data_IF_502937019658
#
_entry.id   IF_502937019658
#
_cell.length_a   1.000
_cell.length_b   1.000
_cell.length_c   1.000
_cell.angle_alpha   90.00
_cell.angle_beta   90.00
_cell.angle_gamma   90.00
#
_symmetry.space_group_name_H-M   'P 1'
#
loop_
_entity.id
_entity.type
_entity.pdbx_description
1 polymer ?
#
# COMPACT_ATOMS: atom_id res chain seq x y z
N UNK A 1 -0.41 1.24 5.82
CA UNK A 1 -1.22 2.59 5.51
C UNK A 1 -0.44 3.90 4.60
N UNK A 2 0.23 4.70 5.25
CA UNK A 2 1.39 6.08 5.14
C UNK A 2 1.89 5.30 3.31
N UNK A 3 2.26 4.19 4.01
CA UNK A 3 3.20 3.03 2.70
C UNK A 3 1.96 3.07 1.98
N UNK A 4 0.88 3.13 1.85
CA UNK A 4 0.04 2.67 0.49
C UNK A 4 -0.22 3.76 -0.11
N UNK A 5 -0.88 4.96 0.55
CA UNK A 5 -1.40 5.78 0.07
C UNK A 5 -0.33 7.14 -0.33
N UNK A 6 0.15 7.29 0.79
CA UNK A 6 1.21 8.81 0.49
C UNK A 6 2.40 8.35 -0.90
N UNK A 7 2.48 7.64 -0.95
CA UNK A 7 4.02 6.95 -2.04
C UNK A 7 3.31 7.27 -3.50
N UNK A 8 1.85 6.68 -3.85
CA UNK A 8 1.24 6.55 -4.93
C UNK A 8 0.54 7.89 -5.12
N UNK A 9 0.80 8.81 -4.80
CA UNK A 9 0.16 10.66 -4.69
C UNK A 9 1.46 11.35 -5.07
N UNK A 10 2.79 10.89 -4.45
CA UNK A 10 4.44 11.35 -4.67
C UNK A 10 4.61 11.00 -6.01
N UNK A 11 4.68 9.54 -6.34
CA UNK A 11 4.41 8.89 -7.56
C UNK A 11 3.22 9.59 -9.09
N UNK A 12 2.26 9.54 -8.44
CA UNK A 12 1.74 10.00 -10.30
C UNK A 12 1.44 11.45 -9.94
N UNK A 13 1.93 12.53 -8.92
CA UNK A 13 1.84 14.15 -8.85
C UNK A 13 0.59 14.30 -8.55
N UNK A 14 -0.66 13.98 -8.50
CA UNK A 14 -1.77 14.30 -8.28
C UNK A 14 -2.62 13.35 -7.38
N UNK A 15 -4.15 13.38 -7.18
CA UNK A 15 -4.52 13.28 -6.28
C UNK A 15 -5.43 12.06 -6.84
N UNK A 16 -5.52 10.99 -5.85
CA UNK A 16 -6.17 9.83 -6.54
C UNK A 16 -7.99 10.28 -7.89
N UNK A 17 -8.23 11.04 -7.15
CA UNK A 17 -9.42 11.71 -7.92
C UNK A 17 -9.46 12.26 -8.96
N UNK A 18 -8.43 12.48 -9.38
CA UNK A 18 -8.03 13.22 -10.84
C UNK A 18 -8.09 12.00 -12.02
N UNK A 19 -7.68 10.39 -11.47
CA UNK A 19 -7.20 9.37 -12.11
C UNK A 19 -8.59 9.17 -12.98
N UNK A 20 -8.35 8.38 -14.26
CA UNK A 20 -9.24 7.05 -14.46
C UNK A 20 -10.20 6.45 -13.64
N UNK A 21 -11.44 6.03 -13.81
CA UNK A 21 -12.14 4.50 -13.11
C UNK A 21 -11.18 3.65 -12.93
N UNK A 22 -10.67 3.73 -13.91
CA UNK A 22 -9.43 2.16 -14.64
C UNK A 22 -7.66 2.59 -14.08
N UNK A 23 -7.49 3.34 -13.78
CA UNK A 23 -6.34 3.81 -12.93
C UNK A 23 -6.72 4.12 -11.45
N UNK A 24 -7.63 4.63 -10.64
CA UNK A 24 -8.09 4.36 -9.91
C UNK A 24 -8.19 3.23 -9.14
N UNK A 25 -8.72 1.81 -10.04
CA UNK A 25 -8.60 0.65 -9.86
C UNK A 25 -7.26 -0.45 -10.01
N UNK A 26 -6.56 0.09 -10.48
CA UNK A 26 -4.88 -0.42 -10.26
C UNK A 26 -4.66 0.11 -9.48
N UNK A 27 -4.66 1.54 -9.16
CA UNK A 27 -3.69 2.21 -7.80
C UNK A 27 -4.48 1.19 -6.13
N UNK A 28 -5.63 1.16 -6.21
CA UNK A 28 -6.18 0.40 -5.42
C UNK A 28 -5.67 -1.19 -4.82
N UNK A 29 -5.80 -1.63 -6.00
CA UNK A 29 -4.55 -3.00 -6.07
C UNK A 29 -3.26 -2.64 -5.82
N UNK A 30 -2.76 -2.08 -6.25
CA UNK A 30 -1.25 -1.68 -5.82
C UNK A 30 -1.29 -1.79 -3.94
N UNK A 31 -2.17 -0.91 -3.61
CA UNK A 31 -2.34 -0.30 -1.95
C UNK A 31 -2.79 -1.87 -1.24
N UNK A 32 -3.33 -2.88 -2.06
CA UNK A 32 -4.14 -4.13 -1.16
C UNK A 32 -2.52 -4.58 -1.12
N UNK A 33 -1.86 -4.77 -2.63
CA UNK A 33 -0.72 -5.67 -2.64
C UNK A 33 -0.01 -5.20 -1.75
N UNK A 34 0.61 -4.05 -1.80
CA UNK A 34 1.59 -3.61 -0.70
C UNK A 34 1.40 -3.89 1.01
N UNK A 35 -0.15 -3.48 1.08
CA UNK A 35 -0.37 -4.55 2.36
C UNK A 35 -0.22 -5.87 2.99
N UNK A 36 -0.55 -6.15 1.89
CA UNK A 36 -0.69 -8.15 2.01
C UNK A 36 0.94 -8.36 2.24
N UNK A 37 2.04 -7.77 1.50
CA UNK A 37 3.08 -8.12 1.59
C UNK A 37 3.75 -7.70 3.06
N UNK A 38 3.17 -6.56 3.71
CA UNK A 38 3.53 -5.91 4.76
C UNK A 38 3.40 -7.01 5.83
N UNK A 39 1.93 -7.49 5.59
CA UNK A 39 1.18 -8.54 7.17
C UNK A 39 2.88 -9.56 6.74
N UNK A 40 2.48 -10.30 5.23
CA UNK A 40 4.05 -11.57 5.54
C UNK A 40 4.66 -11.70 6.47
N UNK A 41 5.55 -10.33 5.72
CA UNK A 41 6.60 -9.68 6.44
C UNK A 41 6.17 -10.10 8.33
N UNK A 42 5.97 -9.15 8.14
CA UNK A 42 5.51 -9.07 9.70
C UNK A 42 5.31 -10.08 10.67
N UNK A 43 4.16 -11.28 9.94
CA UNK A 43 3.84 -12.62 10.63
C UNK A 43 5.05 -13.22 10.31
N UNK A 44 6.22 -13.22 9.42
CA UNK A 44 7.38 -14.05 9.30
C UNK A 44 8.65 -13.36 10.70
N UNK A 45 8.41 -12.54 10.87
CA UNK A 45 9.08 -11.93 12.29
C UNK A 45 7.87 -12.28 13.53
N UNK A 46 7.44 -13.12 13.66
CA UNK A 46 6.35 -12.93 15.10
C UNK A 46 5.74 -12.18 15.59
N UNK A 47 5.40 -11.54 14.29
CA UNK A 47 4.63 -10.01 15.06
C UNK A 47 3.49 -9.93 14.84
N UNK A 48 2.52 -10.47 16.00
CA UNK A 48 1.10 -10.12 15.84
C UNK A 48 0.33 -8.81 15.97
N UNK A 49 -0.29 -8.94 14.31
CA UNK A 49 -1.43 -7.95 14.09
C UNK A 49 -2.62 -7.97 14.36
N UNK A 50 -3.22 -7.08 14.56
CA UNK A 50 -4.46 -7.14 14.77
C UNK A 50 -5.27 -6.85 13.61
N UNK A 51 -6.38 -7.17 13.72
CA UNK A 51 -7.56 -6.42 12.66
C UNK A 51 -7.58 -5.34 11.90
N UNK A 52 -7.44 -5.15 10.49
CA UNK A 52 -7.18 -4.43 9.15
C UNK A 52 -8.62 -3.77 9.28
N UNK A 53 -9.47 -3.16 9.80
CA UNK A 53 -10.58 -2.68 9.12
C UNK A 53 -11.80 -3.93 9.13
N UNK A 54 -11.34 -4.73 10.52
CA UNK A 54 -11.87 -5.73 10.60
C UNK A 54 -12.00 -7.08 9.80
N UNK A 55 -10.88 -7.06 9.17
CA UNK A 55 -10.65 -8.08 8.35
C UNK A 55 -9.27 -8.61 9.08
N UNK A 56 -9.40 -9.72 9.46
CA UNK A 56 -7.68 -10.55 9.95
C UNK A 56 -6.75 -10.34 9.49
N UNK A 57 -5.91 -10.17 9.89
CA UNK A 57 -4.51 -10.13 9.25
C UNK A 57 -3.92 -11.04 8.41
N UNK A 58 -4.39 -12.56 8.86
CA UNK A 58 -4.05 -13.70 8.32
C UNK A 58 -4.82 -13.62 6.72
N UNK A 59 -5.78 -13.32 6.77
CA UNK A 59 -6.94 -12.82 4.73
C UNK A 59 -5.78 -12.06 4.32
N UNK A 60 -4.88 -10.95 4.59
CA UNK A 60 -4.11 -10.37 3.79
C UNK A 60 -2.57 -11.60 3.40
N UNK A 61 -2.53 -12.02 4.12
CA UNK A 61 -1.35 -13.08 4.27
C UNK A 61 -1.28 -13.64 3.20
N UNK A 62 -2.67 -14.35 3.38
CA UNK A 62 -3.03 -15.74 2.34
C UNK A 62 -3.56 -15.19 1.06
N UNK A 63 -3.99 -14.21 0.79
CA UNK A 63 -4.62 -13.35 -0.57
C UNK A 63 -2.53 -13.55 -1.29
N UNK A 64 -2.90 -14.37 -2.26
CA UNK A 64 -2.37 -14.54 -3.28
C UNK A 64 -2.34 -14.37 -5.17
N UNK A 65 -3.46 -14.26 -5.19
CA UNK A 65 -4.51 -14.42 -6.34
C UNK A 65 -4.67 -13.02 -6.89
N UNK A 66 -5.06 -12.21 -7.99
CA UNK A 66 -5.93 -10.70 -8.24
C UNK A 66 -7.04 -11.10 -7.94
N UNK A 67 -7.78 -12.36 -7.33
CA UNK A 67 -9.07 -12.42 -7.56
C UNK A 67 -9.05 -11.96 -5.68
N UNK A 68 -7.97 -12.93 -4.88
CA UNK A 68 -8.07 -12.66 -3.44
C UNK A 68 -7.68 -11.17 -3.12
N UNK A 69 -7.09 -10.57 -3.83
CA UNK A 69 -6.81 -8.90 -3.60
C UNK A 69 -8.21 -8.08 -4.53
N UNK A 70 -9.16 -8.65 -5.29
CA UNK A 70 -10.24 -7.65 -5.40
C UNK A 70 -11.62 -8.05 -4.52
N UNK A 71 -11.34 -9.42 -3.72
CA UNK A 71 -12.23 -9.52 -2.80
C UNK A 71 -11.52 -8.75 -1.23
N UNK A 72 -10.26 -8.72 -1.00
CA UNK A 72 -10.25 -7.79 0.06
C UNK A 72 -10.63 -6.54 -0.33
N UNK A 73 -10.44 -5.75 -1.29
CA UNK A 73 -10.82 -4.31 -1.26
C UNK A 73 -12.11 -4.17 -1.55
N UNK A 74 -13.15 -5.20 -1.79
CA UNK A 74 -14.65 -5.34 -1.70
C UNK A 74 -15.16 -5.29 -0.28
N UNK A 75 -14.45 -6.10 0.46
CA UNK A 75 -14.51 -6.86 2.02
C UNK A 75 -14.26 -5.08 2.79
N UNK A 76 -13.01 -4.58 2.06
CA UNK A 76 -12.72 -2.97 2.57
C UNK A 76 -13.77 -2.18 2.14
N UNK A 77 -14.35 -2.33 1.51
CA UNK A 77 -15.31 -1.06 0.89
C UNK A 77 -16.53 -1.38 1.83
N UNK A 78 -16.66 -2.50 2.10
CA UNK A 78 -18.32 -2.83 2.62
C UNK A 78 -17.60 -2.59 4.29
N UNK A 79 -16.63 -2.64 4.80
CA UNK A 79 -16.54 -1.96 6.06
C UNK A 79 -16.79 -0.97 6.16
N UNK A 80 -16.35 -0.17 5.44
CA UNK A 80 -15.77 1.26 5.57
C UNK A 80 -17.09 2.29 5.22
N UNK A 81 -18.31 1.44 4.99
CA UNK A 81 -19.27 2.09 4.10
C UNK A 81 -20.26 2.58 5.50
N UNK A 82 -20.31 1.78 6.20
CA UNK A 82 -21.31 2.37 7.49
C UNK A 82 -20.68 3.69 8.75
N UNK A 83 -18.93 3.79 8.34
CA UNK A 83 -18.89 4.85 8.83
C UNK A 83 -18.75 6.51 8.38
N UNK A 84 -19.94 6.59 7.88
CA UNK A 84 -20.71 7.85 7.82
C UNK A 84 -19.44 8.87 6.93
N UNK A 85 -18.76 8.47 5.72
CA UNK A 85 -17.59 9.10 5.21
C UNK A 85 -17.86 9.13 3.67
N UNK A 86 -18.48 10.02 3.26
CA UNK A 86 -18.60 10.45 1.85
C UNK A 86 -17.95 9.69 0.97
N UNK A 87 -17.92 9.00 0.00
CA UNK A 87 -17.17 8.93 -1.36
C UNK A 87 -15.70 9.49 -1.66
N UNK A 88 -16.02 11.37 -1.35
CA UNK A 88 -14.85 12.21 -1.35
C UNK A 88 -13.75 12.27 -0.34
N UNK A 89 -15.08 11.85 0.51
CA UNK A 89 -14.03 11.93 2.10
C UNK A 89 -13.29 10.68 2.09
N UNK A 90 -13.74 9.21 1.77
CA UNK A 90 -13.00 8.14 1.36
C UNK A 90 -11.58 8.42 0.24
N UNK A 91 -12.11 9.04 -0.74
CA UNK A 91 -11.49 9.70 -1.59
C UNK A 91 -9.91 10.40 -1.00
N UNK A 92 -10.49 11.54 -0.24
CA UNK A 92 -9.33 11.93 0.39
C UNK A 92 -8.44 11.67 2.10
N UNK A 93 -9.41 10.66 2.19
CA UNK A 93 -9.21 9.95 3.59
C UNK A 93 -7.75 9.34 3.03
N UNK A 94 -7.55 7.82 1.71
CA UNK A 94 -6.98 7.27 1.53
C UNK A 94 -6.53 5.73 2.45
N UNK A 95 -6.83 6.11 3.72
CA UNK A 95 -6.52 5.54 5.10
C UNK A 95 -7.57 6.40 5.82
N UNK A 96 -8.68 5.54 6.74
CA UNK A 96 -9.22 5.76 8.31
C UNK A 96 -8.16 5.40 9.24
N UNK A 97 -8.30 6.17 10.34
CA UNK A 97 -7.28 5.80 11.54
C UNK A 97 -6.75 4.39 12.42
N UNK A 98 -5.76 3.75 11.27
CA UNK A 98 -4.49 2.93 12.76
C UNK A 98 -4.89 1.39 13.02
N UNK A 99 -4.13 0.74 12.79
CA UNK A 99 -4.07 -0.68 13.24
C UNK A 99 -2.52 -0.58 14.18
N UNK A 100 -2.23 -0.11 15.71
CA UNK A 100 -0.93 0.42 16.44
C UNK A 100 0.17 0.03 15.89
N UNK A 101 0.44 -1.28 15.15
CA UNK A 101 1.82 -1.37 14.27
C UNK A 101 2.35 -0.51 13.83
N UNK A 102 1.48 0.23 12.69
CA UNK A 102 2.07 1.06 11.59
C UNK A 102 2.52 2.42 12.19
N UNK A 103 2.03 2.78 13.37
CA UNK A 103 2.01 3.76 14.94
C UNK A 103 3.71 3.56 15.23
N UNK A 104 4.05 2.65 15.45
CA UNK A 104 5.48 1.62 16.10
C UNK A 104 6.63 2.20 14.58
N UNK A 105 6.51 1.65 13.68
CA UNK A 105 7.17 2.16 12.13
C UNK A 105 7.12 3.55 11.52
N UNK A 106 6.29 4.63 12.27
CA UNK A 106 6.17 5.89 12.23
C UNK A 106 6.88 6.88 12.89
N UNK A 107 7.92 6.63 13.90
CA UNK A 107 8.53 7.47 14.37
C UNK A 107 9.83 8.17 14.27
N UNK A 108 9.99 8.51 12.53
CA UNK A 108 11.11 8.27 11.94
C UNK A 108 11.21 9.36 10.88
N UNK A 109 11.09 10.57 10.68
CA UNK A 109 11.52 11.72 9.45
C UNK A 109 12.36 11.56 8.45
N UNK A 110 12.33 11.17 7.09
CA UNK A 110 12.08 12.39 6.18
C UNK A 110 11.81 11.79 4.74
N UNK A 111 12.49 10.58 4.92
CA UNK A 111 11.99 9.65 3.22
C UNK A 111 11.26 8.56 3.79
N UNK A 112 10.05 8.81 4.44
CA UNK A 112 9.23 8.13 4.72
C UNK A 112 8.38 6.69 3.48
N UNK A 113 8.76 7.10 2.41
CA UNK A 113 8.80 5.96 1.68
C UNK A 113 9.42 4.97 1.08
N UNK A 114 11.15 5.04 1.11
CA UNK A 114 12.36 4.43 1.30
C UNK A 114 12.06 3.56 2.23
N UNK A 115 11.71 4.31 3.66
CA UNK A 115 12.19 4.05 5.15
C UNK A 115 10.65 3.14 5.34
N UNK A 116 10.26 3.04 4.49
CA UNK A 116 8.83 2.29 4.61
C UNK A 116 8.83 1.43 3.87
N UNK A 117 8.44 1.24 2.47
CA UNK A 117 8.98 0.39 1.64
C UNK A 117 9.66 -0.16 1.45
N UNK A 118 11.25 0.34 1.54
CA UNK A 118 11.97 -0.13 1.15
C UNK A 118 12.84 -1.01 2.44
N UNK A 119 12.32 -0.55 3.83
CA UNK A 119 12.44 -1.18 5.01
C UNK A 119 11.80 -2.76 4.74
N UNK A 120 10.46 -2.58 4.57
CA UNK A 120 9.39 -3.60 4.31
C UNK A 120 10.00 -4.56 2.92
N UNK A 121 11.16 -4.01 2.02
CA UNK A 121 11.55 -4.74 0.87
C UNK A 121 12.96 -5.33 1.81
N UNK A 122 13.54 -4.64 2.41
CA UNK A 122 15.10 -5.57 3.12
C UNK A 122 14.52 -6.09 4.10
N UNK A 123 13.52 -6.19 4.73
CA UNK A 123 13.68 -7.30 5.99
C UNK A 123 12.73 -8.47 5.73
N UNK A 124 12.01 -8.34 4.72
CA UNK A 124 11.66 -9.30 3.50
C UNK A 124 12.46 -10.34 3.36
N UNK A 125 13.48 -9.69 2.43
CA UNK A 125 14.66 -10.52 2.31
C UNK A 125 15.52 -11.19 3.40
N UNK A 126 15.51 -10.67 4.15
CA UNK A 126 16.34 -11.15 5.46
C UNK A 126 15.41 -12.06 5.98
N UNK A 127 13.63 -12.47 6.09
CA UNK A 127 12.99 -13.41 7.20
C UNK A 127 12.60 -14.11 5.48
N UNK A 128 13.28 -14.20 4.29
CA UNK A 128 12.70 -15.24 3.30
C UNK A 128 11.20 -14.95 2.70
N UNK A 129 10.65 -13.48 2.74
CA UNK A 129 9.69 -13.38 2.08
C UNK A 129 9.51 -12.45 1.11
N UNK A 130 9.19 -12.58 -0.14
CA UNK A 130 8.98 -11.90 -1.69
C UNK A 130 8.63 -10.47 -1.56
N UNK A 131 8.79 -9.54 -1.51
CA UNK A 131 8.19 -8.59 -1.47
C UNK A 131 7.82 -7.20 -2.85
N UNK A 132 7.49 -7.77 -4.07
CA UNK A 132 8.05 -7.74 -5.39
C UNK A 132 7.56 -5.74 -4.90
N UNK A 133 6.11 -5.61 -4.85
CA UNK A 133 5.55 -3.90 -4.80
C UNK A 133 6.05 -3.22 -4.42
N UNK A 134 6.46 -3.38 -2.78
CA UNK A 134 7.09 -2.75 -1.92
C UNK A 134 8.76 -2.25 -2.75
N UNK A 135 9.53 -3.55 -3.06
CA UNK A 135 10.49 -3.15 -3.41
C UNK A 135 10.27 -2.03 -4.98
N UNK A 136 9.44 -2.36 -6.12
CA UNK A 136 9.13 -2.16 -7.15
C UNK A 136 8.69 -0.26 -6.73
N UNK A 137 8.30 0.26 -5.65
CA UNK A 137 7.71 1.43 -5.37
C UNK A 137 8.80 2.29 -4.98
N UNK A 138 9.87 1.44 -4.01
CA UNK A 138 11.09 1.84 -3.40
C UNK A 138 12.07 2.59 -4.68
N UNK A 139 12.22 1.76 -5.47
CA UNK A 139 12.80 1.89 -6.39
C UNK A 139 12.04 2.89 -7.22
N UNK A 140 11.34 3.18 -7.85
CA UNK A 140 10.75 3.90 -8.36
C UNK A 140 10.48 5.64 -7.59
N UNK A 141 10.45 5.63 -6.54
CA UNK A 141 10.61 6.47 -5.54
C UNK A 141 12.49 6.89 -6.12
N UNK A 142 13.20 6.37 -5.63
CA UNK A 142 14.51 6.68 -5.38
C UNK A 142 14.92 7.74 -6.88
N UNK A 143 13.73 7.07 -8.36
CA UNK A 143 14.57 7.38 -9.69
C UNK A 143 13.80 8.67 -9.74
N UNK A 144 12.98 8.45 -9.09
CA UNK A 144 11.87 10.51 -9.00
C UNK A 144 12.83 11.38 -8.49
N UNK A 145 13.40 10.98 -7.46
CA UNK A 145 14.08 11.84 -6.45
C UNK A 145 15.30 12.14 -6.84
N UNK A 146 15.65 11.25 -7.50
CA UNK A 146 17.44 11.27 -8.69
C UNK A 146 16.75 12.14 -9.79
N UNK A 147 15.82 12.76 -10.41
CA UNK A 147 15.30 13.29 -11.75
C UNK A 147 15.54 12.32 -12.62
N UNK A 148 14.97 11.38 -12.83
CA UNK A 148 15.27 10.43 -13.70
C UNK A 148 14.04 9.82 -14.74
N UNK A 149 12.89 10.24 -13.55
CA UNK A 149 11.39 10.17 -14.08
C UNK A 149 10.63 11.29 -13.33
N UNK A 150 9.77 11.62 -13.75
CA UNK A 150 8.67 12.76 -13.38
C UNK A 150 7.47 11.97 -12.94
N UNK A 151 7.41 12.88 -11.41
CA UNK A 151 5.10 12.28 -11.53
C UNK A 151 4.56 12.40 -12.16
N UNK A 152 3.98 11.28 -12.68
CA UNK A 152 2.93 10.93 -13.58
C UNK A 152 2.27 9.87 -13.31
N UNK A 153 0.89 9.69 -14.00
CA UNK A 153 -0.33 8.99 -13.57
C UNK A 153 0.25 7.33 -14.82
N UNK A 154 0.92 7.34 -15.58
CA UNK A 154 2.07 6.86 -16.00
C UNK A 154 2.91 5.59 -15.12
N UNK A 155 3.14 6.07 -14.09
CA UNK A 155 3.92 5.88 -13.14
C UNK A 155 3.29 4.10 -12.82
N UNK A 156 2.09 4.22 -12.70
CA UNK A 156 1.16 3.55 -12.15
C UNK A 156 0.83 1.66 -12.77
N UNK A 157 1.42 2.06 -14.45
CA UNK A 157 1.41 1.10 -15.83
C UNK A 157 2.97 0.30 -15.05
N UNK A 158 4.20 1.18 -14.61
CA UNK A 158 5.42 0.64 -14.19
C UNK A 158 4.74 -0.55 -12.62
N UNK A 159 4.09 0.05 -12.18
CA UNK A 159 3.52 -1.00 -11.02
C UNK A 159 3.20 -2.10 -11.05
N UNK A 160 1.79 -1.69 -12.50
CA UNK A 160 1.29 -2.88 -12.70
C UNK A 160 1.80 -4.29 -12.61
N UNK A 161 2.77 -3.95 -13.34
CA UNK A 161 3.59 -5.43 -13.76
C UNK A 161 3.89 -6.20 -12.17
N UNK A 162 3.75 -5.98 -11.08
CA UNK A 162 4.04 -6.30 -9.82
C UNK A 162 3.02 -6.85 -9.11
N UNK A 163 1.52 -6.88 -9.80
CA UNK A 163 0.18 -7.25 -9.44
C UNK A 163 -0.23 -8.58 -9.49
#
# INVERSE_FOLDING_TARGET
INCMGNVLHGLIGTGLASLSDDQQAVARRIMITIGCEVVRVALALGICIESIWDIPAQEFADASSQEDIQGLIDQLKANTAPLRISPEQIEHLGVPPRPSLLQDVMKGRRTEVEYLNGYVAKTGAEVGVETPMNYAIAELMRRQEAGEIEPSPANLERLQTHL
#
